data_IF_208991136179
#
_entry.id   IF_208991136179
#
_cell.length_a   1.000
_cell.length_b   1.000
_cell.length_c   1.000
_cell.angle_alpha   90.00
_cell.angle_beta   90.00
_cell.angle_gamma   90.00
#
_symmetry.space_group_name_H-M   'P 1'
#
loop_
_entity.id
_entity.type
_entity.pdbx_description
1 polymer ?
#
# COMPACT_ATOMS: atom_id res chain seq x y z
N UNK A 1 26.79 18.90 10.99
CA UNK A 1 26.85 17.61 11.96
C UNK A 1 25.55 18.16 13.23
N UNK A 2 26.18 19.21 14.04
CA UNK A 2 25.25 19.80 14.83
C UNK A 2 24.46 20.33 14.44
N UNK A 3 23.65 21.27 13.03
CA UNK A 3 23.00 21.26 12.59
C UNK A 3 21.81 20.24 12.69
N UNK A 4 22.12 18.99 12.16
CA UNK A 4 21.84 18.11 11.20
C UNK A 4 20.83 17.29 12.84
N UNK A 5 21.66 17.23 14.14
CA UNK A 5 21.23 16.83 15.31
C UNK A 5 20.20 18.23 15.33
N UNK A 6 19.84 19.15 15.78
CA UNK A 6 19.72 19.76 15.87
C UNK A 6 18.01 19.94 15.35
N UNK A 7 17.99 19.64 13.93
CA UNK A 7 16.80 19.49 12.97
C UNK A 7 16.01 18.20 13.14
N UNK A 8 16.49 17.21 14.16
CA UNK A 8 16.25 15.64 14.41
C UNK A 8 15.36 16.19 15.82
N UNK A 9 16.28 16.92 16.93
CA UNK A 9 15.58 17.25 18.11
C UNK A 9 14.21 18.01 17.27
N UNK A 10 13.87 19.39 17.21
CA UNK A 10 12.92 19.45 16.37
C UNK A 10 11.95 19.04 15.76
N UNK A 11 12.06 18.40 14.99
CA UNK A 11 11.00 17.21 14.47
C UNK A 11 10.67 16.35 15.05
N UNK A 12 10.67 15.89 16.16
CA UNK A 12 10.83 14.46 16.74
C UNK A 12 9.77 15.25 18.12
N UNK A 13 9.94 16.53 18.22
CA UNK A 13 8.81 17.50 19.51
C UNK A 13 7.90 17.44 18.54
N UNK A 14 7.63 17.84 17.28
CA UNK A 14 6.40 18.64 16.62
C UNK A 14 5.63 17.49 15.98
N UNK A 15 6.29 16.36 15.65
CA UNK A 15 5.24 14.98 14.94
C UNK A 15 5.60 15.71 13.68
N UNK A 16 5.92 16.24 13.15
CA UNK A 16 6.05 16.96 11.51
C UNK A 16 6.61 15.87 10.49
N UNK A 17 7.32 15.29 11.25
CA UNK A 17 7.72 14.23 9.88
C UNK A 17 6.56 13.71 9.11
N UNK A 18 6.57 13.81 7.79
CA UNK A 18 5.66 12.81 7.14
C UNK A 18 6.80 12.26 6.09
N UNK A 19 7.29 11.15 6.58
CA UNK A 19 8.30 10.38 6.06
C UNK A 19 7.32 9.24 4.91
N UNK A 20 6.67 9.43 5.00
CA UNK A 20 5.47 8.62 3.48
C UNK A 20 4.79 7.89 3.86
N UNK A 21 3.89 7.56 3.10
CA UNK A 21 2.97 6.35 3.01
C UNK A 21 3.41 5.49 2.44
N UNK A 22 2.78 3.95 2.55
CA UNK A 22 3.19 2.82 1.96
C UNK A 22 2.48 2.29 1.25
N UNK A 23 2.18 1.61 0.10
CA UNK A 23 0.94 1.23 -0.43
C UNK A 23 1.42 -0.11 -1.14
N UNK A 24 0.46 -1.04 -0.97
CA UNK A 24 0.87 -2.64 -1.45
C UNK A 24 0.10 -2.43 -3.34
N UNK A 25 1.01 -2.82 -3.90
CA UNK A 25 0.38 -2.17 -5.23
C UNK A 25 0.22 -3.60 -6.03
N UNK A 26 -0.34 -4.34 -7.15
CA UNK A 26 -1.04 -5.35 -7.34
C UNK A 26 -1.04 -5.19 -8.94
N UNK A 27 -0.46 -5.98 -9.61
CA UNK A 27 -1.13 -5.34 -11.55
C UNK A 27 -1.93 -7.21 -11.67
N UNK A 28 -2.65 -6.68 -12.37
CA UNK A 28 -3.50 -8.51 -12.84
C UNK A 28 -3.92 -8.01 -14.29
N UNK A 29 -3.86 -8.54 -15.07
CA UNK A 29 -4.58 -8.64 -16.72
C UNK A 29 -3.30 -8.87 -17.78
N UNK A 30 -2.97 -10.12 -18.05
CA UNK A 30 -1.50 -10.53 -18.92
C UNK A 30 -1.60 -9.66 -20.12
N UNK A 31 -3.06 -9.13 -20.98
CA UNK A 31 -3.13 -8.54 -22.35
C UNK A 31 -2.60 -7.25 -21.99
N UNK A 32 -2.41 -6.63 -20.90
CA UNK A 32 -2.01 -5.40 -20.61
C UNK A 32 -0.73 -5.09 -19.90
N UNK A 33 -0.78 -5.72 -18.76
CA UNK A 33 0.46 -5.53 -17.84
C UNK A 33 1.82 -7.23 -18.39
N UNK A 34 1.40 -7.78 -18.96
CA UNK A 34 2.47 -8.38 -19.38
C UNK A 34 3.17 -9.12 -18.71
N UNK A 35 4.20 -8.64 -18.49
CA UNK A 35 5.40 -9.41 -17.37
C UNK A 35 4.89 -8.92 -16.20
N UNK A 36 4.05 -7.69 -16.00
CA UNK A 36 3.51 -7.68 -14.75
C UNK A 36 2.12 -7.71 -14.22
N UNK A 37 2.15 -8.77 -14.78
CA UNK A 37 0.60 -9.54 -14.45
C UNK A 37 1.28 -10.38 -13.34
N UNK A 38 0.37 -10.03 -12.08
CA UNK A 38 0.43 -10.97 -11.05
C UNK A 38 1.55 -10.39 -10.50
N UNK A 39 2.50 -9.56 -10.30
CA UNK A 39 3.35 -9.19 -9.84
C UNK A 39 3.13 -7.90 -8.34
N UNK A 40 3.36 -7.93 -7.23
CA UNK A 40 2.93 -6.91 -6.05
C UNK A 40 4.12 -6.32 -6.10
N UNK A 41 3.44 -4.84 -6.01
CA UNK A 41 4.88 -4.20 -5.27
C UNK A 41 5.07 -3.35 -3.73
N UNK A 42 5.53 -2.76 -3.30
CA UNK A 42 5.15 -1.84 -2.23
C UNK A 42 5.77 -0.51 -2.95
N UNK A 43 4.41 0.49 -2.97
CA UNK A 43 4.51 1.88 -3.37
C UNK A 43 5.15 2.79 -2.35
N UNK A 44 6.17 3.69 -2.68
CA UNK A 44 6.29 4.77 -0.98
C UNK A 44 5.80 6.06 -1.48
N UNK A 45 4.68 6.86 -0.97
CA UNK A 45 4.01 8.33 -1.62
C UNK A 45 4.64 9.11 -0.58
N UNK A 46 5.30 10.09 -0.84
CA UNK A 46 5.03 11.34 -0.41
C UNK A 46 4.10 11.99 0.73
N UNK A 47 4.86 12.59 1.78
CA UNK A 47 4.06 13.01 2.54
C UNK A 47 2.83 12.62 3.38
N UNK A 48 1.45 13.00 2.63
CA UNK A 48 0.44 12.70 3.26
C UNK A 48 -0.77 12.13 2.27
N UNK A 49 -0.15 11.49 1.32
CA UNK A 49 -0.93 11.03 0.16
C UNK A 49 -1.62 9.52 0.33
N UNK A 50 -3.22 10.17 0.65
CA UNK A 50 -4.30 9.10 0.68
C UNK A 50 -4.33 8.27 0.05
N UNK A 51 -4.94 6.68 0.26
CA UNK A 51 -5.49 5.94 -0.72
C UNK A 51 -6.39 6.14 -1.55
N UNK A 52 -6.98 7.31 -2.09
CA UNK A 52 -8.32 7.63 -3.02
C UNK A 52 -6.64 8.41 -4.19
N UNK A 53 -5.87 9.34 -3.63
CA UNK A 53 -4.85 9.79 -4.02
C UNK A 53 -4.46 9.24 -4.86
N UNK A 54 -3.46 8.22 -4.29
CA UNK A 54 -3.03 7.00 -5.33
C UNK A 54 -3.85 6.39 -5.80
N UNK A 55 -4.91 5.41 -5.87
CA UNK A 55 -5.95 4.85 -6.70
C UNK A 55 -6.09 5.86 -7.64
N UNK A 56 -6.87 7.13 -7.68
CA UNK A 56 -7.04 8.15 -8.93
C UNK A 56 -5.74 8.13 -9.69
N UNK A 57 -4.70 8.49 -9.45
CA UNK A 57 -3.35 8.61 -10.02
C UNK A 57 -3.23 7.44 -10.86
N UNK A 58 -2.88 5.88 -10.27
CA UNK A 58 -2.84 5.37 -10.94
C UNK A 58 -3.89 4.94 -11.96
N UNK A 59 -4.79 4.74 -11.47
CA UNK A 59 -6.02 4.49 -12.71
C UNK A 59 -6.07 5.10 -13.93
N UNK A 60 -5.73 6.72 -13.64
CA UNK A 60 -5.72 7.82 -14.55
C UNK A 60 -4.76 7.39 -15.74
N UNK A 61 -3.32 6.91 -14.91
CA UNK A 61 -2.19 6.85 -15.83
C UNK A 61 -2.15 5.73 -16.74
N UNK A 62 -2.81 4.54 -16.20
CA UNK A 62 -3.20 3.26 -16.83
C UNK A 62 -4.39 3.39 -17.73
N UNK A 63 -5.45 4.21 -17.65
CA UNK A 63 -6.29 4.51 -18.59
C UNK A 63 -6.18 5.74 -20.12
N UNK A 64 -4.74 6.10 -19.38
CA UNK A 64 -4.40 7.00 -20.18
C UNK A 64 -3.70 5.72 -21.15
N UNK A 65 -3.09 5.29 -21.08
CA UNK A 65 -1.83 3.94 -21.43
C UNK A 65 -2.88 2.90 -22.18
N UNK A 66 -4.10 2.16 -21.49
CA UNK A 66 -4.56 0.95 -22.06
C UNK A 66 -5.95 1.46 -22.17
N UNK A 67 -6.45 3.01 -22.14
CA UNK A 67 -7.78 3.31 -23.21
C UNK A 67 -8.66 3.58 -22.03
N UNK A 68 -9.74 4.41 -21.68
CA UNK A 68 -10.87 4.90 -21.26
C UNK A 68 -11.64 3.50 -21.22
N UNK A 69 -11.51 3.30 -19.35
CA UNK A 69 -12.52 2.01 -19.49
C UNK A 69 -12.23 0.07 -19.25
N UNK A 70 -10.96 0.38 -19.84
CA UNK A 70 -10.31 -0.98 -19.59
C UNK A 70 -9.90 -1.09 -17.88
N UNK A 71 -9.58 0.08 -17.49
CA UNK A 71 -9.01 -0.28 -16.03
C UNK A 71 -10.28 0.08 -15.02
N UNK A 72 -9.84 -1.27 -14.28
CA UNK A 72 -10.37 -1.69 -12.73
C UNK A 72 -9.86 -1.64 -11.52
N UNK A 73 -10.14 -1.24 -10.43
CA UNK A 73 -9.89 -1.24 -9.00
C UNK A 73 -9.67 -1.85 -8.13
N UNK A 74 -9.37 -2.83 -7.96
CA UNK A 74 -9.61 -4.58 -6.83
C UNK A 74 -9.75 -3.16 -5.86
N UNK A 75 -10.97 -3.04 -5.04
CA UNK A 75 -11.00 -2.43 -3.77
C UNK A 75 -10.17 -3.56 -2.35
N UNK A 76 -11.07 -4.65 -2.19
CA UNK A 76 -10.58 -5.29 -1.53
C UNK A 76 -8.80 -5.94 -1.88
N UNK A 77 -8.67 -6.35 -0.42
CA UNK A 77 -7.40 -6.38 -0.02
C UNK A 77 -6.92 -7.95 0.29
N UNK A 78 -7.83 -9.02 -0.21
CA UNK A 78 -7.78 -10.61 0.15
C UNK A 78 -6.51 -10.69 -0.94
N UNK A 79 -6.45 -11.75 -1.22
CA UNK A 79 -5.45 -12.55 -2.27
C UNK A 79 -6.41 -12.49 -3.39
N UNK A 80 -6.26 -11.94 -4.15
CA UNK A 80 -6.97 -12.20 -6.02
C UNK A 80 -6.52 -13.56 -6.53
N UNK A 81 -7.60 -14.04 -6.69
CA UNK A 81 -7.60 -15.40 -7.54
C UNK A 81 -7.94 -14.50 -8.86
N UNK A 82 -6.88 -14.56 -9.95
CA UNK A 82 -6.87 -14.10 -11.07
C UNK A 82 -7.72 -15.19 -12.53
N UNK A 83 -8.08 -16.69 -11.97
CA UNK A 83 -9.11 -17.13 -12.69
C UNK A 83 -10.41 -16.42 -12.63
N UNK A 84 -11.03 -15.40 -11.33
CA UNK A 84 -11.98 -14.79 -11.19
C UNK A 84 -12.50 -13.70 -11.87
N UNK A 85 -11.41 -13.25 -12.82
CA UNK A 85 -10.94 -11.81 -13.25
C UNK A 85 -11.56 -11.79 -14.70
N UNK A 86 -12.06 -10.84 -14.82
CA UNK A 86 -12.48 -10.68 -16.51
C UNK A 86 -10.96 -10.52 -17.45
N UNK A 87 -10.62 -11.33 -18.51
CA UNK A 87 -9.94 -10.94 -19.13
C UNK A 87 -9.54 -9.57 -19.96
N UNK A 88 -11.13 -9.06 -20.07
CA UNK A 88 -11.05 -7.85 -21.16
C UNK A 88 -10.45 -6.49 -20.19
N UNK A 89 -10.27 -6.26 -18.65
CA UNK A 89 -9.43 -5.38 -18.20
C UNK A 89 -8.56 -5.71 -17.35
N UNK A 90 -8.07 -4.36 -17.44
CA UNK A 90 -6.33 -4.39 -16.89
C UNK A 90 -7.09 -4.01 -14.68
N UNK A 91 -6.32 -4.81 -13.96
CA UNK A 91 -6.83 -5.00 -12.66
C UNK A 91 -5.66 -4.44 -11.86
N UNK A 92 -6.11 -3.31 -11.10
CA UNK A 92 -4.63 -2.94 -10.33
C UNK A 92 -5.87 -2.62 -9.00
N UNK A 93 -5.04 -3.77 -7.66
CA UNK A 93 -5.24 -3.87 -6.40
C UNK A 93 -4.31 -3.18 -5.45
N UNK A 94 -4.86 -2.22 -4.72
CA UNK A 94 -3.80 -0.79 -4.24
C UNK A 94 -4.38 -1.01 -2.44
N UNK A 95 -3.75 -1.46 -1.67
CA UNK A 95 -3.62 -1.50 -0.26
C UNK A 95 -3.18 -0.74 0.88
N UNK A 96 -3.80 0.05 1.52
CA UNK A 96 -2.81 0.86 2.59
C UNK A 96 -1.70 -0.42 3.65
N UNK A 97 -0.41 0.19 3.55
CA UNK A 97 0.09 -1.06 4.69
C UNK A 97 0.94 0.37 5.38
N UNK A 98 1.37 -0.38 6.44
CA UNK A 98 2.43 0.19 7.65
C UNK A 98 3.88 -0.98 7.42
N UNK A 99 4.92 -0.22 8.24
CA UNK A 99 5.78 -0.75 8.18
C UNK A 99 5.48 -1.96 9.18
N UNK A 100 6.25 -3.05 9.09
CA UNK A 100 6.00 -4.55 10.53
C UNK A 100 7.38 -4.25 11.11
N UNK A 101 7.00 -4.70 11.93
CA UNK A 101 8.34 -4.85 13.07
C UNK A 101 7.81 -6.19 14.34
N UNK A 102 8.68 -6.83 14.38
CA UNK A 102 8.39 -8.30 15.18
C UNK A 102 8.76 -7.73 16.84
N UNK A 103 8.79 -8.00 17.79
CA UNK A 103 8.99 -7.36 19.09
C UNK A 103 10.39 -7.07 19.52
N UNK A 104 11.14 -7.88 18.96
CA UNK A 104 12.75 -7.86 18.88
C UNK A 104 13.31 -6.63 18.11
N UNK A 105 12.74 -6.28 16.98
CA UNK A 105 12.89 -5.11 16.33
C UNK A 105 12.09 -4.28 16.91
N UNK A 106 11.21 -3.56 17.58
CA UNK A 106 10.47 -2.89 18.90
C UNK A 106 11.76 -2.57 19.57
N UNK A 107 12.52 -3.60 20.17
CA UNK A 107 13.31 -3.22 21.20
C UNK A 107 14.26 -2.62 20.64
N UNK A 108 14.64 -2.60 19.25
CA UNK A 108 16.09 -1.77 19.41
C UNK A 108 15.93 -0.92 18.52
N UNK A 109 14.43 -0.38 17.59
CA UNK A 109 14.00 0.64 16.27
C UNK A 109 12.81 1.65 17.62
N UNK A 110 14.04 2.11 18.67
CA UNK A 110 12.82 3.13 19.08
C UNK A 110 12.64 4.56 19.08
N UNK A 111 13.53 4.72 17.87
CA UNK A 111 12.92 5.94 17.03
C UNK A 111 11.79 6.38 15.94
N UNK A 112 11.49 7.37 15.57
CA UNK A 112 10.46 7.34 14.30
C UNK A 112 11.97 7.46 13.08
N UNK A 113 12.71 7.95 13.25
CA UNK A 113 13.51 7.40 12.52
C UNK A 113 14.10 5.98 11.83
N UNK A 114 14.88 5.25 12.96
CA UNK A 114 14.74 3.72 12.91
C UNK A 114 13.17 3.09 12.66
N UNK A 115 12.22 3.79 12.59
CA UNK A 115 10.88 2.83 12.17
C UNK A 115 10.42 3.10 10.70
N UNK A 116 11.38 4.16 10.20
CA UNK A 116 11.25 4.56 8.85
C UNK A 116 12.28 4.68 7.87
N UNK A 117 13.73 3.74 8.41
CA UNK A 117 15.00 3.84 7.46
C UNK A 117 15.03 2.28 7.68
N UNK A 118 15.32 1.68 6.36
CA UNK A 118 15.73 0.61 6.02
C UNK A 118 14.58 -0.78 6.72
N UNK A 119 13.58 -0.17 6.07
CA UNK A 119 12.13 -0.89 6.20
C UNK A 119 12.25 -2.13 5.00
N UNK A 120 11.62 -3.20 5.51
CA UNK A 120 11.32 -4.36 4.29
C UNK A 120 10.40 -4.83 4.46
N UNK A 121 9.47 -4.98 5.15
CA UNK A 121 8.40 -5.73 6.05
C UNK A 121 7.39 -4.83 6.38
N UNK A 122 5.54 -5.05 5.48
CA UNK A 122 5.09 -4.27 5.82
C UNK A 122 3.56 -5.34 6.24
N UNK A 123 2.67 -4.55 6.59
CA UNK A 123 1.14 -5.10 6.92
C UNK A 123 0.22 -4.58 6.81
N UNK A 124 -1.20 -4.86 6.90
CA UNK A 124 -2.53 -4.79 6.79
C UNK A 124 -3.46 -5.53 6.99
N UNK A 125 -4.46 -4.85 7.35
CA UNK A 125 -5.47 -5.99 8.46
C UNK A 125 -6.48 -5.64 7.22
N UNK A 126 -7.10 -7.26 7.02
CA UNK A 126 -8.19 -7.51 6.29
C UNK A 126 -9.20 -8.07 6.81
N UNK A 127 -10.50 -7.53 7.55
CA UNK A 127 -11.48 -8.11 8.41
C UNK A 127 -11.91 -9.31 7.48
N UNK A 128 -12.70 -10.50 8.24
CA UNK A 128 -13.21 -11.77 7.64
C UNK A 128 -13.80 -12.13 8.34
N UNK A 129 -14.78 -12.94 8.23
CA UNK A 129 -16.26 -13.37 8.97
C UNK A 129 -15.58 -15.09 9.15
N UNK A 130 -15.78 -15.85 9.70
CA UNK A 130 -16.17 -17.26 9.62
C UNK A 130 -17.14 -18.09 8.21
N UNK A 131 -17.74 -16.99 7.93
CA UNK A 131 -18.51 -17.28 6.83
C UNK A 131 -17.72 -17.15 5.21
N UNK A 132 -16.28 -16.49 5.67
CA UNK A 132 -15.48 -16.00 4.56
C UNK A 132 -15.78 -14.56 3.55
N UNK A 133 -16.98 -13.75 4.16
CA UNK A 133 -17.41 -12.60 3.75
C UNK A 133 -16.39 -11.46 4.47
N UNK A 134 -16.54 -10.69 3.65
CA UNK A 134 -15.40 -9.26 4.40
C UNK A 134 -16.05 -8.38 5.54
N UNK A 135 -17.19 -8.74 5.41
CA UNK A 135 -18.32 -7.76 6.24
C UNK A 135 -19.17 -8.67 6.98
N UNK A 136 -19.16 -8.87 8.17
CA UNK A 136 -20.18 -9.55 9.13
C UNK A 136 -20.67 -8.30 10.68
N UNK A 137 -21.79 -8.77 11.09
CA UNK A 137 -22.53 -8.35 12.32
C UNK A 137 -21.41 -8.58 13.10
N UNK A 138 -21.65 -7.61 14.18
CA UNK A 138 -20.68 -7.15 15.27
C UNK A 138 -20.64 -8.89 16.24
N UNK A 139 -21.94 -9.30 16.29
CA UNK A 139 -22.09 -10.83 17.00
C UNK A 139 -21.74 -11.65 16.74
N UNK A 140 -20.37 -11.92 16.02
CA UNK A 140 -19.43 -13.48 15.57
C UNK A 140 -18.37 -13.25 16.21
#
# INVERSE_FOLDING_TARGET
LHDAYANVVMVMQTGKRLLGKYFRVAFYGTQFFEEEDGKTYIYKEPKVTGLPEICERLKTLYSEKFGRGNVRLIQDSNRVNQKDLDSRYAYIQITYVTPYFDEKELQTRLTDFERNNNIQRFMFETPFTKSDKAHGAVHD
#
